data_IF_871048993566
#
_entry.id   IF_871048993566
#
_cell.length_a   1.000
_cell.length_b   1.000
_cell.length_c   1.000
_cell.angle_alpha   90.00
_cell.angle_beta   90.00
_cell.angle_gamma   90.00
#
_symmetry.space_group_name_H-M   'P 1'
#
loop_
_entity.id
_entity.type
_entity.pdbx_description
1 polymer ?
#
# COMPACT_ATOMS: atom_id res chain seq x y z
N UNK A 1 -16.31 -0.17 8.99
CA UNK A 1 -17.58 -0.48 10.41
C UNK A 1 -18.73 -1.82 10.36
N UNK A 2 -18.97 -1.60 11.54
CA UNK A 2 -20.31 -2.45 11.47
C UNK A 2 -21.59 -2.47 10.29
N UNK A 3 -21.77 -1.02 10.02
CA UNK A 3 -22.32 -0.32 8.42
C UNK A 3 -22.04 -0.87 7.33
N UNK A 4 -20.30 -1.46 6.95
CA UNK A 4 -19.96 -2.50 5.73
C UNK A 4 -19.52 -0.98 5.02
N UNK A 5 -19.41 0.71 6.00
CA UNK A 5 -18.28 1.73 5.59
C UNK A 5 -16.83 1.02 5.50
N UNK A 6 -15.79 1.29 4.53
CA UNK A 6 -14.33 1.71 5.26
C UNK A 6 -14.41 3.07 5.68
N UNK A 7 -13.58 3.01 6.86
CA UNK A 7 -13.04 4.46 7.09
C UNK A 7 -11.99 4.30 6.47
N UNK A 8 -12.21 5.69 5.50
CA UNK A 8 -10.88 6.29 4.59
C UNK A 8 -10.23 7.41 5.70
N UNK A 9 -8.97 7.06 6.44
CA UNK A 9 -8.07 7.93 6.68
C UNK A 9 -6.87 8.77 5.70
N UNK A 10 -7.14 9.69 5.22
CA UNK A 10 -6.65 10.33 4.33
C UNK A 10 -5.37 10.72 4.97
N UNK A 11 -4.29 10.66 4.45
CA UNK A 11 -3.34 11.40 4.64
C UNK A 11 -2.74 11.73 3.22
N UNK A 12 -1.95 13.18 3.02
CA UNK A 12 -1.75 13.70 2.02
C UNK A 12 -0.17 13.97 2.78
N UNK A 13 1.32 13.72 1.84
CA UNK A 13 2.69 13.41 1.87
C UNK A 13 3.01 14.72 2.17
N UNK A 14 2.83 15.73 3.06
CA UNK A 14 3.29 16.75 3.28
C UNK A 14 3.41 16.79 5.18
N UNK A 15 4.63 16.45 5.38
CA UNK A 15 5.16 16.50 6.69
C UNK A 15 4.60 15.03 7.40
N UNK A 16 6.07 14.64 7.65
CA UNK A 16 6.02 13.29 8.98
C UNK A 16 5.13 12.94 10.22
N UNK A 17 3.72 13.72 10.04
CA UNK A 17 2.93 13.43 10.91
C UNK A 17 2.18 12.19 10.70
N UNK A 18 2.52 11.20 9.63
CA UNK A 18 1.93 10.08 9.09
C UNK A 18 2.74 8.88 10.07
N UNK A 19 3.92 8.98 10.29
CA UNK A 19 4.44 7.88 10.37
C UNK A 19 4.06 7.69 12.21
N UNK A 20 3.87 8.24 13.09
CA UNK A 20 2.98 8.18 14.14
C UNK A 20 1.72 7.72 14.08
N UNK A 21 1.01 7.62 13.21
CA UNK A 21 -0.61 7.28 13.51
C UNK A 21 -0.25 5.90 12.41
N UNK A 22 0.61 5.70 11.68
CA UNK A 22 0.22 4.31 10.91
C UNK A 22 0.08 2.93 11.50
N UNK A 23 0.96 2.76 12.58
CA UNK A 23 1.45 1.59 13.10
C UNK A 23 -0.36 1.66 13.96
N UNK A 24 -0.85 2.50 14.31
CA UNK A 24 -2.22 2.91 15.07
C UNK A 24 -3.37 2.36 14.04
N UNK A 25 -2.76 2.48 12.92
CA UNK A 25 -4.49 2.03 11.56
C UNK A 25 -3.74 0.81 11.18
N UNK A 26 -2.74 0.28 11.27
CA UNK A 26 -2.32 -1.21 10.67
C UNK A 26 -2.76 -2.17 12.13
N UNK A 27 -2.77 -1.66 12.97
CA UNK A 27 -3.53 -2.34 13.90
C UNK A 27 -5.29 -2.89 14.13
N UNK A 28 -5.75 -1.87 13.26
CA UNK A 28 -7.04 -2.07 13.42
C UNK A 28 -7.85 -2.88 12.44
N UNK A 29 -6.51 -3.34 11.24
CA UNK A 29 -7.09 -4.59 10.47
C UNK A 29 -7.62 -3.85 9.01
N UNK A 30 -6.97 -2.40 9.16
CA UNK A 30 -7.69 -1.53 7.87
C UNK A 30 -5.94 -1.88 6.78
N UNK A 31 -6.94 -1.72 5.38
CA UNK A 31 -6.04 -1.61 3.99
C UNK A 31 -5.40 -0.31 4.06
N UNK A 32 -3.81 0.04 3.83
CA UNK A 32 -3.14 0.97 2.90
C UNK A 32 -3.72 1.05 1.84
N UNK A 33 -3.89 2.03 1.12
CA UNK A 33 -4.25 2.77 -0.10
C UNK A 33 -2.69 3.78 -0.38
N UNK A 34 -1.88 3.22 -1.25
CA UNK A 34 -0.78 4.40 -1.63
C UNK A 34 -1.17 4.29 -3.13
N UNK A 35 -1.04 5.97 -3.40
CA UNK A 35 -1.14 6.44 -4.61
C UNK A 35 -0.08 6.79 -5.47
N UNK A 36 0.65 5.99 -6.63
CA UNK A 36 1.78 6.42 -7.17
C UNK A 36 1.20 6.86 -8.07
N UNK A 37 0.48 7.21 -8.90
CA UNK A 37 -0.12 7.97 -10.11
C UNK A 37 1.12 9.12 -10.12
N UNK A 38 1.40 9.30 -11.60
CA UNK A 38 2.66 10.45 -11.89
C UNK A 38 3.88 9.74 -11.23
N UNK A 39 4.12 9.06 -10.66
CA UNK A 39 5.12 8.67 -9.37
C UNK A 39 6.48 8.40 -10.30
N UNK A 40 7.88 9.23 -10.36
CA UNK A 40 8.21 9.11 -11.19
C UNK A 40 10.15 9.60 -10.99
N UNK A 41 10.92 10.01 -11.16
CA UNK A 41 12.29 10.57 -10.37
C UNK A 41 12.12 11.72 -10.09
N UNK A 42 11.50 12.42 -11.48
CA UNK A 42 11.44 14.07 -10.86
C UNK A 42 9.99 14.30 -10.03
N UNK A 43 9.57 13.15 -9.25
CA UNK A 43 8.29 13.61 -8.05
C UNK A 43 8.83 12.63 -7.20
N UNK A 44 9.85 12.09 -7.28
CA UNK A 44 10.00 10.87 -5.92
C UNK A 44 10.07 11.09 -4.67
N UNK A 45 9.43 11.94 -4.34
CA UNK A 45 8.76 12.48 -3.43
C UNK A 45 8.46 11.47 -2.16
N UNK A 46 7.55 10.22 -2.84
CA UNK A 46 6.65 9.13 -1.81
C UNK A 46 8.05 7.93 -2.16
N UNK A 47 8.84 7.99 -2.38
CA UNK A 47 10.32 6.93 -2.37
C UNK A 47 10.31 6.71 -0.81
N UNK A 48 10.27 7.71 0.18
CA UNK A 48 10.44 7.17 1.66
C UNK A 48 8.91 6.15 2.35
N UNK A 49 7.90 6.56 1.60
CA UNK A 49 6.60 6.42 2.44
C UNK A 49 6.45 4.88 1.46
N UNK A 50 6.91 4.83 0.15
CA UNK A 50 7.18 3.26 -0.29
C UNK A 50 8.18 1.85 0.53
N UNK A 51 9.24 2.27 1.02
CA UNK A 51 9.98 2.04 1.94
C UNK A 51 9.90 1.86 3.20
N UNK A 52 8.77 2.82 4.05
CA UNK A 52 8.19 2.50 5.18
C UNK A 52 7.23 1.95 5.29
N UNK A 53 6.18 1.80 3.71
CA UNK A 53 5.35 0.46 3.89
C UNK A 53 5.70 -0.81 3.44
N UNK A 54 6.74 -0.84 2.97
CA UNK A 54 7.37 -2.10 2.86
C UNK A 54 7.94 -2.83 3.89
N UNK A 55 8.34 -1.64 5.26
CA UNK A 55 9.01 -2.53 6.29
C UNK A 55 8.36 -2.24 7.33
N UNK A 56 6.99 -2.26 7.54
CA UNK A 56 5.89 -1.62 8.76
C UNK A 56 4.52 -2.36 8.41
N UNK A 57 4.18 -2.34 7.08
CA UNK A 57 2.83 -2.86 6.71
C UNK A 57 2.63 -4.54 5.66
N UNK A 58 2.27 -4.95 6.20
CA UNK A 58 2.00 -6.67 5.78
C UNK A 58 1.51 -6.46 3.98
N UNK A 59 2.05 -6.89 3.53
CA UNK A 59 1.64 -6.39 1.61
C UNK A 59 0.43 -6.81 1.71
N UNK A 60 0.01 -7.72 2.17
CA UNK A 60 -1.43 -7.80 1.79
C UNK A 60 -2.90 -6.70 2.35
N UNK A 61 -2.26 -6.34 2.99
CA UNK A 61 -3.15 -5.05 3.83
C UNK A 61 -2.31 -3.62 2.48
N UNK A 62 -2.13 -4.13 1.69
CA UNK A 62 -1.26 -2.53 1.14
C UNK A 62 -2.42 -3.17 -0.51
N UNK A 63 -2.65 -1.86 -1.02
CA UNK A 63 -2.84 -2.03 -2.44
C UNK A 63 -2.16 -0.35 -2.72
N UNK A 64 -1.21 -0.20 -3.97
CA UNK A 64 -0.89 0.51 -4.85
C UNK A 64 -1.19 0.79 -5.80
N UNK A 65 -1.68 2.00 -6.50
CA UNK A 65 -2.42 2.49 -7.62
C UNK A 65 -1.35 3.12 -8.45
N UNK A 66 -1.66 2.65 -9.44
CA UNK A 66 -0.75 3.37 -10.55
C UNK A 66 -1.61 3.44 -11.89
N UNK A 67 -1.21 4.44 -12.65
CA UNK A 67 -1.96 4.62 -14.02
C UNK A 67 -0.30 4.68 -15.52
N UNK A 68 -0.51 4.83 -16.56
CA UNK A 68 0.24 4.99 -17.49
C UNK A 68 1.25 5.90 -17.26
N UNK A 69 1.43 6.98 -16.26
CA UNK A 69 1.93 7.65 -16.10
C UNK A 69 2.85 7.69 -14.62
N UNK A 70 3.14 6.72 -14.21
CA UNK A 70 3.78 6.09 -13.40
C UNK A 70 5.19 5.05 -13.67
N UNK A 71 6.70 5.43 -13.22
CA UNK A 71 7.43 4.80 -13.67
C UNK A 71 7.13 3.74 -12.87
N UNK A 72 7.01 2.20 -13.64
CA UNK A 72 6.55 1.20 -12.96
C UNK A 72 8.11 0.26 -12.29
N UNK A 73 9.10 0.57 -13.34
CA UNK A 73 10.39 0.19 -12.89
C UNK A 73 11.17 0.96 -11.97
N UNK A 74 10.69 1.96 -11.72
CA UNK A 74 11.24 2.90 -10.86
C UNK A 74 10.48 2.69 -9.31
N UNK A 75 8.96 1.99 -9.98
CA UNK A 75 8.71 1.86 -8.46
C UNK A 75 9.14 0.19 -8.16
N UNK A 76 9.69 -0.75 -8.92
CA UNK A 76 9.58 -2.38 -9.11
C UNK A 76 11.31 -2.15 -8.21
N UNK A 77 11.81 -0.91 -8.57
CA UNK A 77 13.49 -0.99 -7.64
C UNK A 77 13.15 -0.48 -6.40
N UNK A 78 12.33 0.52 -6.09
CA UNK A 78 12.32 1.05 -5.09
C UNK A 78 11.50 -0.14 -4.09
N UNK A 79 10.89 -0.61 -4.45
CA UNK A 79 10.19 -2.04 -3.55
C UNK A 79 11.36 -3.13 -3.18
N UNK A 80 12.11 -3.62 -4.38
CA UNK A 80 12.62 -4.42 -4.28
C UNK A 80 14.17 -4.29 -3.22
N UNK A 81 14.08 -3.16 -3.61
CA UNK A 81 15.46 -2.22 -3.23
C UNK A 81 15.50 -2.25 -1.26
N UNK A 82 13.86 -2.14 -0.67
CA UNK A 82 13.76 -1.48 0.51
C UNK A 82 12.92 -2.96 1.10
N UNK A 83 12.74 -3.98 0.06
CA UNK A 83 12.38 -5.22 0.33
C UNK A 83 13.70 -5.95 1.23
N UNK A 84 14.90 -5.81 0.12
CA UNK A 84 16.20 -6.52 0.64
C UNK A 84 16.67 -5.94 2.11
N UNK A 85 16.56 -4.44 2.13
CA UNK A 85 17.30 -4.00 3.29
C UNK A 85 16.20 -3.44 4.86
N UNK A 86 15.09 -3.89 4.47
CA UNK A 86 13.97 -4.09 5.46
C UNK A 86 14.88 -5.48 6.62
N UNK A 87 14.44 -4.94 7.69
CA UNK A 87 14.74 -5.84 9.16
C UNK A 87 13.96 -7.33 9.25
N UNK A 88 14.88 -8.23 9.48
CA UNK A 88 13.93 -9.62 9.81
C UNK A 88 12.46 -9.74 10.59
N UNK A 89 13.00 -8.69 11.20
CA UNK A 89 11.32 -7.79 12.23
C UNK A 89 10.13 -7.46 10.92
N UNK A 90 10.34 -6.72 10.18
CA UNK A 90 9.41 -6.48 9.48
C UNK A 90 8.77 -7.58 9.04
N UNK A 91 7.25 -6.97 9.36
CA UNK A 91 6.24 -7.67 8.60
C UNK A 91 6.21 -8.93 7.25
N UNK A 92 7.04 -8.19 5.99
CA UNK A 92 7.37 -8.59 4.74
C UNK A 92 8.85 -9.51 4.65
N UNK A 93 9.36 -9.24 5.56
CA UNK A 93 10.93 -10.47 5.27
C UNK A 93 10.90 -11.39 4.89
N UNK A 94 11.66 -11.73 4.18
CA UNK A 94 11.41 -13.14 2.94
C UNK A 94 10.18 -13.34 2.28
N UNK A 95 8.98 -12.68 2.10
CA UNK A 95 8.15 -12.70 1.23
C UNK A 95 7.93 -12.55 -0.03
N UNK A 96 7.50 -12.69 -1.05
CA UNK A 96 8.06 -12.06 -2.72
C UNK A 96 6.81 -11.02 -2.68
N UNK A 97 7.56 -10.01 -3.58
CA UNK A 97 6.75 -8.81 -4.00
C UNK A 97 4.91 -8.92 -4.75
N UNK A 98 5.17 -10.10 -5.23
CA UNK A 98 3.91 -10.78 -5.58
C UNK A 98 2.49 -10.76 -4.72
N UNK A 99 2.91 -10.57 -3.67
CA UNK A 99 1.22 -10.98 -2.55
C UNK A 99 1.36 -9.34 -2.04
N UNK A 100 2.08 -8.15 -2.80
CA UNK A 100 1.43 -6.94 -2.82
C UNK A 100 0.48 -6.42 -4.19
N UNK A 101 -0.66 -6.31 -3.49
CA UNK A 101 -1.69 -5.85 -5.07
C UNK A 101 -1.39 -4.53 -5.17
N UNK A 102 -1.75 -4.70 -6.63
CA UNK A 102 -1.66 -3.41 -7.23
C UNK A 102 -2.69 -3.40 -8.13
N UNK A 103 -3.34 -2.40 -8.63
CA UNK A 103 -4.12 -1.76 -9.12
C UNK A 103 -3.62 -0.63 -10.53
N UNK A 104 -3.55 -1.12 -11.53
CA UNK A 104 -3.50 -0.18 -12.55
C UNK A 104 -4.57 0.51 -13.13
N UNK A 105 -4.98 1.70 -13.18
CA UNK A 105 -5.90 2.56 -13.95
C UNK A 105 -5.41 3.20 -14.69
N UNK A 106 -6.50 3.94 -15.83
CA UNK A 106 -6.49 4.45 -16.92
C UNK A 106 -5.66 5.84 -16.45
N UNK A 107 -5.29 6.89 -17.41
CA UNK A 107 -4.52 8.17 -17.37
C UNK A 107 -5.99 8.97 -16.57
N UNK A 108 -5.60 9.20 -15.67
CA UNK A 108 -6.14 10.82 -15.03
C UNK A 108 -7.85 9.78 -14.62
N UNK A 109 -8.20 8.35 -14.71
CA UNK A 109 -9.20 7.84 -14.43
C UNK A 109 -8.88 6.51 -13.48
N UNK A 110 -9.46 6.52 -12.38
CA UNK A 110 -10.08 5.12 -12.00
C UNK A 110 -11.29 4.80 -12.24
N UNK A 111 -11.46 3.35 -12.19
CA UNK A 111 -12.72 2.56 -12.18
C UNK A 111 -12.66 2.69 -11.05
N UNK A 112 -13.83 3.73 -10.16
CA UNK A 112 -14.55 3.33 -8.90
C UNK A 112 -14.37 2.03 -8.09
N UNK A 113 -15.51 1.97 -9.23
CA UNK A 113 -16.11 0.69 -9.21
C UNK A 113 -15.20 -1.14 -8.54
N UNK A 114 -14.33 -0.84 -9.79
CA UNK A 114 -13.20 -1.93 -9.57
C UNK A 114 -12.26 -1.43 -8.94
N UNK A 115 -11.79 -0.56 -8.60
CA UNK A 115 -10.99 -0.19 -6.97
C UNK A 115 -11.85 -0.42 -6.03
N UNK A 116 -12.56 -0.36 -5.71
CA UNK A 116 -13.44 -1.00 -4.51
C UNK A 116 -14.09 -1.79 -4.60
N UNK A 117 -14.01 -3.05 -5.42
CA UNK A 117 -13.93 -4.50 -5.75
C UNK A 117 -12.63 -5.16 -5.08
N UNK A 118 -11.73 -4.77 -5.80
CA UNK A 118 -9.99 -4.99 -5.23
C UNK A 118 -9.80 -4.56 -3.88
N UNK A 119 -10.33 -3.36 -3.39
CA UNK A 119 -10.56 -3.18 -1.67
C UNK A 119 -11.43 -4.30 -1.55
N UNK A 120 -12.59 -4.61 -1.64
CA UNK A 120 -12.99 -5.71 -0.74
C UNK A 120 -12.61 -7.30 -0.58
N UNK A 121 -11.83 -7.63 -1.97
CA UNK A 121 -11.57 -8.37 -2.14
C UNK A 121 -9.97 -8.95 -0.96
N UNK A 122 -9.07 -7.43 -1.33
CA UNK A 122 -8.11 -7.23 -0.40
C UNK A 122 -8.32 -7.42 1.12
N UNK A 123 -9.18 -6.56 1.50
CA UNK A 123 -9.80 -6.43 2.97
C UNK A 123 -10.10 -7.91 3.34
N UNK A 124 -11.24 -8.62 2.38
CA UNK A 124 -11.41 -9.95 3.00
C UNK A 124 -10.40 -11.35 2.97
N UNK A 125 -9.54 -10.83 1.99
CA UNK A 125 -8.38 -11.97 2.04
C UNK A 125 -7.05 -11.69 3.23
N UNK A 126 -7.14 -10.62 3.92
CA UNK A 126 -6.17 -10.15 5.00
C UNK A 126 -7.02 -10.68 6.29
N UNK A 127 -8.17 -10.30 6.56
CA UNK A 127 -9.18 -10.89 7.68
C UNK A 127 -9.31 -12.62 7.86
N UNK A 128 -9.39 -13.19 6.99
CA UNK A 128 -9.13 -14.90 6.45
C UNK A 128 -8.01 -15.29 7.38
N UNK A 129 -7.15 -14.32 7.36
CA UNK A 129 -5.60 -14.90 8.13
C UNK A 129 -5.21 -14.37 9.19
N UNK A 130 -6.00 -13.93 10.03
CA UNK A 130 -5.90 -12.64 11.28
C UNK A 130 -6.66 -14.15 12.23
N UNK A 131 -7.84 -14.95 11.61
CA UNK A 131 -8.89 -15.42 12.37
C UNK A 131 -8.19 -17.25 12.33
N UNK A 132 -7.01 -17.81 11.97
CA UNK A 132 -6.37 -18.79 11.93
C UNK A 132 -5.13 -18.64 13.02
N UNK A 133 -5.66 -18.52 14.70
CA UNK A 133 -4.82 -18.49 16.05
C UNK A 133 -5.92 -19.04 16.49
#
# INVERSE_FOLDING_TARGET
DPDGRFRVNGFFCHADSWQAVLPRLVDGGDIVLMDLRSFSPSNAGCTYELAFLVSHVPFRRCLLISDPTTDERLVDEVLANSLHSCLPTSPNAGRPLSELTRYRGTTGRIETTALLQQLCENACRSRAHTGSR
#
